data_IF_168440007898
#
_entry.id   IF_168440007898
#
_cell.length_a   1.000
_cell.length_b   1.000
_cell.length_c   1.000
_cell.angle_alpha   90.00
_cell.angle_beta   90.00
_cell.angle_gamma   90.00
#
_symmetry.space_group_name_H-M   'P 1'
#
loop_
_entity.id
_entity.type
_entity.pdbx_description
1 polymer ?
#
# COMPACT_ATOMS: atom_id res chain seq x y z
N UNK A 1 -12.70 36.43 4.65
CA UNK A 1 -13.24 35.15 4.06
C UNK A 1 -12.73 34.28 4.08
N UNK A 2 -12.00 32.88 5.05
CA UNK A 2 -11.46 31.90 5.32
C UNK A 2 -11.94 30.69 3.92
N UNK A 3 -10.94 30.42 3.59
CA UNK A 3 -10.59 29.18 2.54
C UNK A 3 -11.07 27.63 2.90
N UNK A 4 -12.27 27.49 3.11
CA UNK A 4 -12.40 26.03 3.56
C UNK A 4 -11.84 25.12 2.87
N UNK A 5 -10.72 24.54 3.82
CA UNK A 5 -10.01 23.03 3.61
C UNK A 5 -10.31 21.93 2.47
N UNK A 6 -9.85 22.45 1.59
CA UNK A 6 -9.93 21.49 -0.11
C UNK A 6 -9.80 19.74 0.88
N UNK A 7 -11.36 19.13 1.02
CA UNK A 7 -11.18 17.60 1.72
C UNK A 7 -10.24 17.27 0.70
N UNK A 8 -9.18 16.66 1.36
CA UNK A 8 -8.64 15.83 0.52
C UNK A 8 -9.30 14.68 0.34
N UNK A 9 -8.90 13.90 -0.45
CA UNK A 9 -9.63 12.43 -1.26
C UNK A 9 -9.65 11.15 0.31
N UNK A 10 -10.31 10.49 0.01
CA UNK A 10 -10.04 9.76 0.97
C UNK A 10 -8.99 8.57 0.58
N UNK A 11 -7.87 8.39 1.25
CA UNK A 11 -6.72 7.38 0.89
C UNK A 11 -7.56 5.96 0.75
N UNK A 12 -8.23 5.47 0.43
CA UNK A 12 -8.90 3.71 0.19
C UNK A 12 -7.87 3.07 -0.26
N UNK A 13 -7.12 2.39 0.65
CA UNK A 13 -6.13 1.36 0.30
C UNK A 13 -6.26 0.26 0.98
N UNK A 14 -5.60 -1.30 0.77
CA UNK A 14 -5.75 -2.15 1.35
C UNK A 14 -4.59 -3.01 1.36
N UNK A 15 -4.47 -3.38 2.08
CA UNK A 15 -3.15 -4.26 2.45
C UNK A 15 -3.36 -6.15 2.37
N UNK A 16 -2.88 -6.90 1.77
CA UNK A 16 -3.21 -8.28 2.21
C UNK A 16 -1.94 -8.98 2.05
N UNK A 17 -1.47 -9.78 3.03
CA UNK A 17 -0.55 -10.89 3.27
C UNK A 17 -1.19 -12.21 3.33
N UNK A 18 -0.50 -13.44 2.58
CA UNK A 18 -0.19 -14.66 2.51
C UNK A 18 0.88 -14.87 3.49
N UNK A 19 0.08 -15.30 4.63
CA UNK A 19 1.49 -16.37 5.86
C UNK A 19 1.55 -15.16 6.87
N UNK A 20 0.56 -14.10 7.31
CA UNK A 20 0.70 -13.55 8.62
C UNK A 20 -0.83 -13.69 9.58
N UNK A 21 -0.60 -13.59 10.33
CA UNK A 21 -1.36 -13.38 11.55
C UNK A 21 -1.86 -12.21 11.77
N UNK A 22 -1.01 -11.07 12.02
CA UNK A 22 -1.81 -9.59 12.41
C UNK A 22 -0.90 -9.03 11.03
N UNK A 23 -1.51 -8.19 10.54
CA UNK A 23 -1.45 -6.76 9.51
C UNK A 23 -1.98 -5.27 10.24
N UNK A 24 -1.17 -4.99 10.49
CA UNK A 24 -1.69 -3.74 10.61
C UNK A 24 -1.19 -2.59 9.23
N UNK A 25 -2.01 -1.68 8.87
CA UNK A 25 -1.87 -0.37 7.88
C UNK A 25 -2.01 0.76 8.34
N UNK A 26 -1.25 1.61 8.25
CA UNK A 26 -1.33 3.17 8.84
C UNK A 26 -1.17 3.93 7.32
N UNK A 27 -2.10 4.35 7.73
CA UNK A 27 -2.90 5.47 6.35
C UNK A 27 -3.08 7.14 6.69
N UNK A 28 -3.01 8.04 5.83
CA UNK A 28 -3.33 9.29 6.49
C UNK A 28 -4.49 9.76 5.74
N UNK A 29 -6.04 9.73 6.91
CA UNK A 29 -7.31 9.61 6.68
C UNK A 29 -7.69 10.78 5.14
N UNK A 30 -7.15 11.32 4.82
CA UNK A 30 -7.55 12.27 3.62
C UNK A 30 -6.16 13.48 2.99
N UNK A 31 -5.69 13.23 2.06
CA UNK A 31 -4.60 14.08 0.89
C UNK A 31 -5.29 15.02 0.02
N UNK A 32 -4.91 16.01 0.24
CA UNK A 32 -4.54 16.65 -0.91
C UNK A 32 -4.26 16.04 -2.71
N UNK A 33 -5.28 16.22 -3.72
CA UNK A 33 -4.95 15.91 -4.94
C UNK A 33 -3.10 16.32 -5.30
N UNK A 34 -2.56 15.19 -5.90
CA UNK A 34 -1.45 15.31 -5.90
C UNK A 34 -0.28 15.50 -5.36
N UNK A 35 -0.31 15.11 -3.69
CA UNK A 35 0.25 15.27 -3.09
C UNK A 35 0.85 13.41 -2.96
N UNK A 36 2.17 13.19 -2.26
CA UNK A 36 2.96 12.17 -2.12
C UNK A 36 2.26 11.44 -0.83
N UNK A 37 2.05 10.20 -1.18
CA UNK A 37 1.51 9.36 0.43
C UNK A 37 2.17 8.29 0.56
N UNK A 38 2.81 8.09 2.10
CA UNK A 38 2.96 6.94 2.22
C UNK A 38 2.32 5.79 2.72
N UNK A 39 2.20 4.56 2.18
CA UNK A 39 1.67 3.49 2.52
C UNK A 39 2.24 2.85 3.26
N UNK A 40 2.30 1.76 4.67
CA UNK A 40 2.90 1.15 5.35
C UNK A 40 1.61 0.21 5.82
N UNK A 41 2.53 -0.85 6.06
CA UNK A 41 1.86 -2.45 5.97
C UNK A 41 3.01 -3.15 7.07
N UNK A 42 2.48 -2.92 8.31
CA UNK A 42 3.59 -3.82 9.31
C UNK A 42 3.08 -5.29 9.69
N UNK A 43 3.91 -6.27 9.61
CA UNK A 43 2.93 -7.89 9.19
C UNK A 43 4.13 -8.28 9.99
N UNK A 44 3.33 -9.57 10.87
CA UNK A 44 4.44 -10.16 12.01
C UNK A 44 4.69 -11.80 11.17
N UNK A 45 5.43 -12.46 10.97
CA UNK A 45 5.27 -13.50 10.29
C UNK A 45 5.63 -14.82 11.09
N UNK A 46 5.98 -14.62 12.89
CA UNK A 46 5.92 -15.06 13.56
C UNK A 46 7.53 -16.35 13.40
N UNK A 47 8.36 -16.65 12.57
CA UNK A 47 9.17 -17.83 12.11
C UNK A 47 8.79 -18.07 11.13
N UNK A 48 7.49 -17.49 10.23
CA UNK A 48 6.82 -18.16 8.94
C UNK A 48 7.61 -16.98 7.84
N UNK A 49 7.84 -17.75 6.52
CA UNK A 49 7.94 -17.59 5.39
C UNK A 49 6.88 -16.09 4.70
N UNK A 50 7.13 -15.29 4.37
CA UNK A 50 5.92 -14.11 3.69
C UNK A 50 5.96 -15.03 2.27
N UNK A 51 4.55 -15.39 2.10
CA UNK A 51 4.11 -15.59 0.48
C UNK A 51 4.16 -14.89 -0.13
N UNK A 52 3.33 -13.68 0.12
CA UNK A 52 3.33 -12.69 -0.35
C UNK A 52 2.25 -11.29 -0.06
N UNK A 53 2.64 -10.35 -0.52
CA UNK A 53 2.03 -9.00 0.34
C UNK A 53 1.62 -8.57 -1.14
N UNK A 54 0.01 -8.12 -1.08
CA UNK A 54 -0.48 -7.10 -2.31
C UNK A 54 -1.09 -6.04 -1.72
N UNK A 55 -1.54 -4.48 -2.61
CA UNK A 55 -1.75 -4.11 -2.23
C UNK A 55 -3.00 -3.60 -3.05
N UNK A 56 -3.84 -2.96 -2.34
CA UNK A 56 -5.15 -3.09 -3.68
C UNK A 56 -5.70 -1.58 -2.89
N UNK A 57 -6.29 -0.83 -3.96
CA UNK A 57 -6.86 0.46 -4.37
C UNK A 57 -8.22 0.53 -4.70
N UNK A 58 -9.25 0.38 -4.15
CA UNK A 58 -10.47 -0.28 -3.97
C UNK A 58 -10.50 -1.35 -4.64
N UNK A 59 -11.09 -2.28 -5.74
CA UNK A 59 -10.71 -3.49 -5.95
C UNK A 59 -9.57 -3.82 -7.67
N UNK A 60 -9.23 -2.78 -7.51
CA UNK A 60 -7.36 -3.03 -8.54
C UNK A 60 -6.18 -3.50 -7.33
N UNK A 61 -5.73 -4.14 -7.56
CA UNK A 61 -4.10 -4.23 -7.65
C UNK A 61 -3.07 -3.38 -8.35
N UNK A 62 -2.59 -2.93 -7.24
CA UNK A 62 -1.46 -1.98 -8.01
C UNK A 62 0.21 -2.35 -7.54
N UNK A 63 -0.07 -3.00 -6.37
CA UNK A 63 1.69 -3.57 -6.22
C UNK A 63 1.05 -5.33 -5.59
N UNK A 64 2.42 -5.51 -5.67
CA UNK A 64 2.78 -6.96 -5.31
C UNK A 64 4.35 -7.42 -5.02
N UNK A 65 4.30 -7.90 -4.03
CA UNK A 65 5.58 -8.39 -3.82
C UNK A 65 5.42 -9.81 -2.81
N UNK A 66 6.66 -10.99 -3.83
CA UNK A 66 6.67 -12.33 -3.78
C UNK A 66 8.38 -12.57 -3.59
N UNK A 67 8.61 -12.91 -2.27
CA UNK A 67 9.88 -13.14 -2.15
C UNK A 67 10.59 -14.28 -3.17
N UNK A 68 9.90 -15.05 -3.51
CA UNK A 68 10.38 -16.05 -4.28
C UNK A 68 10.11 -16.37 -5.48
N UNK A 69 9.94 -15.01 -6.29
CA UNK A 69 9.39 -15.08 -7.59
C UNK A 69 10.53 -13.92 -8.32
N UNK A 70 11.24 -13.75 -9.41
CA UNK A 70 12.35 -12.69 -10.06
C UNK A 70 11.17 -12.18 -11.02
N UNK A 71 10.88 -11.10 -10.97
CA UNK A 71 11.11 -10.19 -9.99
C UNK A 71 10.35 -10.14 -8.96
N UNK A 72 10.84 -10.07 -7.85
CA UNK A 72 9.90 -10.17 -6.67
C UNK A 72 9.40 -9.68 -6.52
N UNK A 73 9.24 -8.03 -7.24
CA UNK A 73 8.25 -6.95 -6.91
C UNK A 73 7.67 -6.66 -8.11
N UNK A 74 6.08 -6.75 -8.64
CA UNK A 74 5.24 -6.16 -9.34
C UNK A 74 4.60 -5.01 -9.23
N UNK A 75 4.57 -3.55 -10.00
CA UNK A 75 4.08 -2.86 -9.90
C UNK A 75 2.68 -2.48 -11.15
N UNK A 76 1.52 -2.45 -10.78
CA UNK A 76 0.70 -2.65 -11.59
C UNK A 76 0.18 -0.88 -11.82
N UNK A 77 0.07 -0.59 -13.15
CA UNK A 77 -0.40 0.43 -13.81
C UNK A 77 -1.82 0.89 -13.18
N UNK A 78 -1.70 2.08 -12.56
CA UNK A 78 -3.49 2.24 -12.07
C UNK A 78 -3.49 3.72 -12.10
N UNK A 79 -4.73 4.02 -13.00
CA UNK A 79 -4.68 5.33 -13.33
C UNK A 79 -4.80 6.06 -12.43
N UNK A 80 -3.97 7.44 -12.68
CA UNK A 80 -3.52 8.41 -11.48
C UNK A 80 -2.32 7.93 -10.34
N UNK A 81 -2.19 7.06 -10.05
CA UNK A 81 -1.18 6.72 -8.67
C UNK A 81 0.05 6.15 -9.77
N UNK A 82 1.15 7.23 -9.01
CA UNK A 82 2.95 6.81 -8.87
C UNK A 82 3.43 6.00 -7.74
N UNK A 83 3.67 4.92 -8.16
CA UNK A 83 4.22 4.23 -6.97
C UNK A 83 6.03 3.94 -6.90
N UNK A 84 6.44 4.66 -5.45
CA UNK A 84 7.80 4.35 -5.26
C UNK A 84 7.59 3.13 -4.19
N UNK A 85 8.39 2.24 -4.34
CA UNK A 85 8.51 0.83 -3.43
C UNK A 85 9.80 1.50 -2.91
N UNK A 86 9.77 1.11 -1.93
CA UNK A 86 10.61 1.02 -0.58
C UNK A 86 10.67 -0.14 0.15
N UNK A 87 11.62 -1.43 0.14
CA UNK A 87 11.82 -2.45 0.98
C UNK A 87 12.51 -2.49 2.22
N UNK A 88 12.15 -2.07 3.41
CA UNK A 88 12.74 -2.12 4.24
C UNK A 88 13.12 -3.39 4.91
N UNK A 89 14.01 -4.50 4.72
CA UNK A 89 14.61 -5.45 5.34
C UNK A 89 14.28 -5.57 6.80
#
# INVERSE_FOLDING_TARGET
>A
MPRLYRRGRPVRSRCASLAVKNISMSLPDAVAQGSTVTLRCDYDLEGQQLYSIKWFRGESEFYQYVPKEIPASKVFDVDGVKIKVDVSV
#
